data_IF_683924556811
#
_entry.id   IF_683924556811
#
_cell.length_a   1.000
_cell.length_b   1.000
_cell.length_c   1.000
_cell.angle_alpha   90.00
_cell.angle_beta   90.00
_cell.angle_gamma   90.00
#
_symmetry.space_group_name_H-M   'P 1'
#
loop_
_entity.id
_entity.type
_entity.pdbx_description
1 polymer ?
#
# COMPACT_ATOMS: atom_id res chain seq x y z
N UNK A 1 -29.04 7.30 10.80
CA UNK A 1 -27.63 6.40 11.63
C UNK A 1 -26.94 5.46 10.47
N UNK A 2 -25.81 5.52 10.03
CA UNK A 2 -25.10 4.47 9.69
C UNK A 2 -23.72 4.82 8.82
N UNK A 3 -23.58 5.80 9.09
CA UNK A 3 -22.04 6.26 9.05
C UNK A 3 -20.39 5.94 9.78
N UNK A 4 -21.33 4.06 10.38
CA UNK A 4 -20.10 3.52 11.20
C UNK A 4 -19.75 2.18 10.19
N UNK A 5 -20.78 1.84 9.28
CA UNK A 5 -20.94 0.70 8.33
C UNK A 5 -20.16 0.58 7.31
N UNK A 6 -19.87 1.96 6.69
CA UNK A 6 -19.20 2.22 5.27
C UNK A 6 -17.52 2.31 5.95
N UNK A 7 -17.27 3.18 6.97
CA UNK A 7 -16.05 3.00 7.38
C UNK A 7 -15.29 2.10 7.89
N UNK A 8 -16.48 1.05 8.45
CA UNK A 8 -16.21 -0.03 9.30
C UNK A 8 -14.98 -1.52 8.34
N UNK A 9 -16.32 -1.36 6.79
CA UNK A 9 -16.33 -1.67 5.48
C UNK A 9 -14.96 -1.32 5.21
N UNK A 10 -14.33 0.11 4.66
CA UNK A 10 -12.85 0.39 4.36
C UNK A 10 -12.00 0.17 5.15
N UNK A 11 -11.98 0.04 6.57
CA UNK A 11 -11.13 -0.35 7.47
C UNK A 11 -10.67 -1.85 7.02
N UNK A 12 -11.96 -3.00 7.17
CA UNK A 12 -11.80 -4.49 7.00
C UNK A 12 -10.92 -4.65 5.46
N UNK A 13 -11.66 -3.38 4.42
CA UNK A 13 -10.66 -3.80 3.17
C UNK A 13 -9.18 -3.30 3.14
N UNK A 14 -8.98 -2.41 3.63
CA UNK A 14 -7.70 -2.23 4.31
C UNK A 14 -6.72 -3.15 5.09
N UNK A 15 -7.32 -3.78 5.95
CA UNK A 15 -6.74 -4.52 6.83
C UNK A 15 -6.85 -5.92 5.78
N UNK A 16 -7.66 -6.41 4.77
CA UNK A 16 -7.62 -7.51 4.00
C UNK A 16 -6.41 -7.18 2.91
N UNK A 17 -6.10 -6.07 2.36
CA UNK A 17 -5.51 -5.19 1.47
C UNK A 17 -3.57 -5.86 1.83
N UNK A 18 -3.35 -5.05 3.15
CA UNK A 18 -2.14 -4.95 3.92
C UNK A 18 -1.49 -6.21 3.77
N UNK A 19 -2.52 -7.59 4.71
CA UNK A 19 -2.37 -9.13 5.14
C UNK A 19 -1.83 -9.62 3.62
N UNK A 20 -2.42 -9.34 2.32
CA UNK A 20 -1.99 -9.68 1.26
C UNK A 20 -0.94 -9.08 0.73
N UNK A 21 0.26 -7.98 1.33
CA UNK A 21 0.57 -8.07 0.90
C UNK A 21 1.05 -6.67 -0.06
N UNK A 22 -0.12 -5.98 -0.17
CA UNK A 22 -0.41 -4.77 -0.88
C UNK A 22 -0.04 -3.77 -0.24
N UNK A 23 0.87 -2.93 -0.57
CA UNK A 23 0.80 -1.39 0.02
C UNK A 23 -0.60 -0.46 -0.50
N UNK A 24 -0.86 0.13 0.52
CA UNK A 24 -2.08 1.14 0.29
C UNK A 24 -1.35 2.31 0.71
N UNK A 25 -1.78 3.21 -0.28
CA UNK A 25 -1.32 4.51 0.12
C UNK A 25 -2.34 5.66 0.97
N UNK A 26 -3.56 5.22 0.15
CA UNK A 26 -4.60 6.07 0.78
C UNK A 26 -6.35 5.28 0.79
N UNK A 27 -7.01 5.22 1.54
CA UNK A 27 -8.64 5.29 1.59
C UNK A 27 -9.49 6.33 1.47
N UNK A 28 -10.42 6.33 0.62
CA UNK A 28 -11.36 7.73 1.04
C UNK A 28 -12.49 7.24 0.99
N UNK A 29 -13.80 7.68 1.91
CA UNK A 29 -15.04 7.35 1.74
C UNK A 29 -16.03 8.23 1.43
N UNK A 30 -16.48 8.34 0.12
CA UNK A 30 -17.73 9.64 -0.26
C UNK A 30 -18.94 8.89 -0.23
N UNK A 31 -19.74 9.17 0.31
CA UNK A 31 -21.15 8.70 0.56
C UNK A 31 -21.25 7.32 0.95
N UNK A 32 -21.29 6.38 -0.28
CA UNK A 32 -21.09 4.99 -0.43
C UNK A 32 -20.55 4.58 -1.35
N UNK A 33 -19.46 4.94 -1.85
CA UNK A 33 -18.03 4.83 -2.66
C UNK A 33 -16.99 4.41 -1.87
N UNK A 34 -15.90 4.01 -1.45
CA UNK A 34 -14.79 3.49 -1.12
C UNK A 34 -14.02 3.76 -2.01
N UNK A 35 -13.18 4.50 -2.07
CA UNK A 35 -11.47 4.64 -3.31
C UNK A 35 -10.25 3.96 -2.08
N UNK A 36 -9.30 3.31 -2.60
CA UNK A 36 -8.34 2.76 -2.26
C UNK A 36 -7.06 3.05 -3.43
N UNK A 37 -6.26 3.53 -3.13
CA UNK A 37 -4.49 3.66 -3.79
C UNK A 37 -3.97 2.53 -3.13
N UNK A 38 -3.36 1.95 -4.21
CA UNK A 38 -2.21 1.42 -3.92
C UNK A 38 -1.27 1.95 -4.61
N UNK A 39 -0.26 1.61 -3.86
CA UNK A 39 1.46 1.94 -3.50
C UNK A 39 1.91 1.20 -5.18
N UNK A 40 1.82 1.59 -6.06
CA UNK A 40 3.16 1.19 -7.24
C UNK A 40 4.29 0.89 -6.72
N UNK A 41 4.92 -0.18 -6.01
CA UNK A 41 6.26 -0.60 -6.15
C UNK A 41 7.16 -0.02 -6.50
N UNK A 42 7.36 1.10 -7.02
CA UNK A 42 8.99 1.18 -7.31
C UNK A 42 9.34 1.28 -5.45
N UNK A 43 9.64 -0.13 -5.15
CA UNK A 43 10.73 -0.60 -4.48
C UNK A 43 12.21 -0.47 -5.15
N UNK A 44 12.43 1.17 -5.10
CA UNK A 44 13.41 1.29 -5.62
C UNK A 44 14.62 0.86 -4.84
N UNK A 45 15.08 -0.33 -5.06
CA UNK A 45 16.10 -0.67 -4.01
C UNK A 45 17.18 -0.12 -3.96
N UNK A 46 17.32 0.28 -2.73
CA UNK A 46 18.60 1.18 -2.51
C UNK A 46 19.96 0.92 -2.57
N UNK A 47 20.29 -0.67 -2.54
CA UNK A 47 21.52 -1.04 -2.45
C UNK A 47 21.76 -1.41 -4.35
N UNK A 48 21.02 -1.03 -5.43
CA UNK A 48 20.80 -1.11 -6.53
C UNK A 48 22.27 -0.02 -7.24
N UNK A 49 22.95 0.59 -6.15
CA UNK A 49 23.66 1.94 -6.58
C UNK A 49 25.11 1.00 -6.10
N UNK A 50 25.39 0.20 -5.09
CA UNK A 50 26.70 -0.35 -4.80
C UNK A 50 27.25 -1.02 -5.52
N UNK A 51 27.92 -0.48 -6.59
CA UNK A 51 28.78 -1.12 -7.59
C UNK A 51 29.69 -1.86 -6.37
N UNK A 52 29.74 -3.00 -5.64
CA UNK A 52 30.41 -4.41 -5.41
C UNK A 52 31.90 -4.40 -6.40
N UNK A 53 32.22 -3.25 -6.33
CA UNK A 53 33.87 -4.17 -7.05
C UNK A 53 34.68 -5.02 -6.44
N UNK A 54 34.39 -6.24 -6.19
CA UNK A 54 35.30 -6.63 -5.78
C UNK A 54 36.25 -7.70 -7.34
N UNK A 55 37.09 -6.71 -7.53
CA UNK A 55 37.84 -6.57 -8.85
C UNK A 55 39.37 -6.82 -8.82
N UNK A 56 39.80 -8.08 -8.12
CA UNK A 56 41.18 -7.55 -8.26
C UNK A 56 41.86 -7.60 -9.26
N UNK A 57 42.65 -6.96 -9.63
CA UNK A 57 44.45 -7.28 -10.86
C UNK A 57 45.15 -6.36 -9.98
#
# INVERSE_FOLDING_TARGET
MSLGTIEKKALSLLSALERAGKSVSSVAVEGRRIEILLSTGEAIDEFDKLEMRHGKA
#
